data_IF_181554587144
#
_entry.id   IF_181554587144
#
_cell.length_a   1.000
_cell.length_b   1.000
_cell.length_c   1.000
_cell.angle_alpha   90.00
_cell.angle_beta   90.00
_cell.angle_gamma   90.00
#
_symmetry.space_group_name_H-M   'P 1'
#
loop_
_entity.id
_entity.type
_entity.pdbx_description
1 polymer ?
#
# COMPACT_ATOMS: atom_id res chain seq x y z
N UNK A 1 -13.88 -12.90 -9.60
CA UNK A 1 -14.84 -12.26 -9.67
C UNK A 1 -15.47 -12.27 -11.73
N UNK A 2 -15.71 -13.18 -11.94
CA UNK A 2 -16.34 -13.57 -13.24
C UNK A 2 -17.93 -13.22 -13.17
N UNK A 3 -18.22 -11.73 -13.80
CA UNK A 3 -20.04 -11.57 -14.09
C UNK A 3 -20.26 -11.87 -15.37
N UNK A 4 -20.77 -13.02 -15.09
CA UNK A 4 -21.62 -13.87 -15.97
C UNK A 4 -23.06 -12.77 -16.30
N UNK A 5 -23.07 -11.76 -17.35
CA UNK A 5 -24.28 -10.87 -17.70
C UNK A 5 -25.26 -11.67 -18.23
N UNK A 6 -25.96 -12.69 -17.79
CA UNK A 6 -27.21 -13.47 -18.20
C UNK A 6 -28.34 -11.85 -19.04
N UNK A 7 -28.48 -11.84 -19.98
CA UNK A 7 -29.21 -10.92 -20.60
C UNK A 7 -30.67 -11.34 -20.13
N UNK A 8 -31.12 -10.58 -19.20
CA UNK A 8 -32.49 -10.48 -18.91
C UNK A 8 -33.21 -9.93 -19.25
N UNK A 9 -34.43 -10.76 -20.43
CA UNK A 9 -35.31 -9.77 -21.06
C UNK A 9 -35.96 -8.76 -20.46
N UNK A 10 -35.62 -7.29 -20.91
CA UNK A 10 -36.62 -6.47 -20.29
C UNK A 10 -37.27 -6.10 -21.23
N UNK A 11 -38.20 -6.40 -19.89
CA UNK A 11 -39.33 -5.25 -20.76
C UNK A 11 -39.57 -3.52 -20.14
N UNK A 12 -39.12 -2.97 -21.41
CA UNK A 12 -38.04 -1.51 -21.32
C UNK A 12 -39.43 -0.62 -21.50
N UNK A 13 -40.12 0.19 -20.73
CA UNK A 13 -41.07 1.43 -20.92
C UNK A 13 -39.97 2.16 -21.15
N UNK A 14 -40.46 2.89 -22.30
CA UNK A 14 -39.89 4.04 -22.85
C UNK A 14 -41.31 5.29 -22.94
N UNK A 15 -41.29 5.91 -22.15
CA UNK A 15 -42.67 7.11 -22.21
C UNK A 15 -41.86 8.23 -23.19
N UNK A 16 -42.47 8.59 -23.98
CA UNK A 16 -42.16 9.61 -24.94
C UNK A 16 -43.69 10.32 -25.15
N UNK A 17 -43.95 11.78 -24.57
CA UNK A 17 -44.63 12.43 -25.69
C UNK A 17 -46.10 12.21 -25.60
N UNK A 18 -47.50 12.15 -24.93
CA UNK A 18 -48.66 12.13 -24.92
C UNK A 18 -49.25 10.78 -25.00
N UNK A 19 -48.27 9.48 -25.70
CA UNK A 19 -48.32 8.15 -25.62
C UNK A 19 -47.77 7.79 -24.90
N UNK A 20 -48.33 7.04 -24.09
CA UNK A 20 -47.79 6.03 -22.87
C UNK A 20 -47.45 4.39 -24.60
N UNK A 21 -46.29 4.24 -24.61
CA UNK A 21 -45.88 3.44 -25.41
C UNK A 21 -45.29 1.84 -24.41
N UNK A 22 -45.89 1.10 -24.28
CA UNK A 22 -44.97 -0.28 -23.53
C UNK A 22 -44.58 -1.62 -24.57
N UNK A 23 -43.52 -1.81 -24.65
CA UNK A 23 -42.53 -2.75 -25.50
C UNK A 23 -42.45 -4.01 -24.87
N UNK A 24 -43.09 -4.83 -25.32
CA UNK A 24 -42.06 -6.21 -24.74
C UNK A 24 -41.55 -6.98 -26.21
N UNK A 25 -39.84 -7.57 -26.29
CA UNK A 25 -39.52 -7.63 -27.38
C UNK A 25 -39.14 -8.55 -26.81
N UNK A 26 -39.02 -10.44 -27.54
CA UNK A 26 -38.57 -11.68 -27.61
C UNK A 26 -39.76 -12.45 -26.88
N UNK A 27 -41.23 -12.31 -27.11
CA UNK A 27 -42.27 -12.72 -26.22
C UNK A 27 -42.23 -14.04 -27.35
N UNK A 28 -41.93 -15.01 -26.39
CA UNK A 28 -41.93 -16.45 -27.28
C UNK A 28 -43.65 -16.81 -27.59
N UNK A 29 -44.12 -16.37 -28.74
CA UNK A 29 -45.54 -16.23 -28.96
C UNK A 29 -45.21 -17.89 -29.55
N UNK A 30 -46.29 -18.90 -29.26
CA UNK A 30 -46.63 -20.13 -30.09
C UNK A 30 -48.01 -19.39 -30.96
N UNK A 31 -47.71 -19.90 -32.10
CA UNK A 31 -48.59 -19.74 -33.61
C UNK A 31 -49.39 -21.16 -33.81
N UNK A 32 -50.73 -21.37 -33.54
CA UNK A 32 -51.44 -22.32 -34.18
C UNK A 32 -52.30 -22.01 -35.49
N UNK A 33 -52.81 -22.63 -36.05
CA UNK A 33 -53.54 -22.70 -36.73
C UNK A 33 -55.00 -23.42 -36.46
N UNK A 34 -56.17 -22.48 -36.82
CA UNK A 34 -57.79 -22.94 -36.37
C UNK A 34 -57.52 -24.25 -37.46
N UNK A 35 -57.64 -25.23 -36.59
CA UNK A 35 -57.88 -26.57 -36.87
C UNK A 35 -59.37 -26.91 -36.70
N UNK A 36 -60.17 -27.79 -37.68
CA UNK A 36 -61.39 -28.30 -36.94
C UNK A 36 -60.78 -29.80 -36.44
N UNK A 37 -61.73 -30.18 -34.97
CA UNK A 37 -61.53 -30.89 -34.09
C UNK A 37 -62.09 -31.68 -35.49
N UNK A 38 -61.07 -32.59 -35.78
CA UNK A 38 -61.41 -34.54 -35.96
C UNK A 38 -60.44 -35.04 -35.30
N UNK A 39 -61.95 -35.59 -33.90
CA UNK A 39 -61.26 -36.03 -33.09
C UNK A 39 -60.31 -37.88 -33.87
N UNK A 40 -59.05 -37.67 -34.21
CA UNK A 40 -58.29 -39.26 -34.26
C UNK A 40 -58.39 -39.96 -32.89
N UNK A 41 -59.61 -40.87 -32.71
CA UNK A 41 -59.06 -41.62 -31.80
C UNK A 41 -57.97 -42.19 -32.06
N UNK A 42 -56.85 -42.46 -31.09
CA UNK A 42 -55.67 -43.44 -31.30
C UNK A 42 -55.93 -44.85 -31.60
N UNK A 43 -55.12 -45.52 -32.31
CA UNK A 43 -55.16 -46.53 -32.37
C UNK A 43 -54.73 -47.52 -31.55
N UNK A 44 -54.02 -47.23 -30.38
CA UNK A 44 -54.09 -47.52 -28.96
C UNK A 44 -55.41 -48.07 -28.17
N UNK A 45 -56.14 -46.46 -28.51
CA UNK A 45 -57.40 -46.53 -27.73
C UNK A 45 -58.20 -47.43 -28.44
N UNK A 46 -58.32 -47.73 -29.63
CA UNK A 46 -59.23 -48.25 -30.13
C UNK A 46 -59.43 -49.90 -29.71
N UNK A 47 -57.80 -50.49 -30.18
CA UNK A 47 -57.47 -51.24 -29.63
C UNK A 47 -57.18 -51.94 -28.33
N UNK A 48 -57.36 -50.90 -27.17
CA UNK A 48 -57.42 -51.12 -25.58
C UNK A 48 -59.25 -51.41 -25.87
N UNK A 49 -60.20 -50.89 -26.22
CA UNK A 49 -61.65 -50.84 -26.45
C UNK A 49 -61.68 -52.16 -27.14
N UNK A 50 -61.79 -52.84 -28.46
CA UNK A 50 -61.83 -53.82 -28.99
C UNK A 50 -61.25 -55.14 -27.62
N UNK A 51 -60.36 -54.92 -27.01
CA UNK A 51 -59.72 -56.09 -26.22
C UNK A 51 -60.42 -56.95 -25.51
N UNK A 52 -60.81 -55.27 -24.54
CA UNK A 52 -61.79 -55.13 -23.01
C UNK A 52 -63.24 -55.55 -23.79
N UNK A 53 -63.35 -55.64 -25.17
CA UNK A 53 -65.14 -56.22 -26.09
C UNK A 53 -64.56 -57.59 -25.92
N UNK A 54 -63.84 -57.94 -26.64
CA UNK A 54 -63.78 -59.51 -27.09
C UNK A 54 -63.19 -60.44 -26.11
N UNK A 55 -62.48 -60.25 -24.66
CA UNK A 55 -62.61 -60.96 -23.58
C UNK A 55 -63.66 -60.53 -22.54
N UNK A 56 -64.85 -59.92 -23.08
CA UNK A 56 -66.03 -59.99 -22.12
C UNK A 56 -66.70 -60.89 -23.30
N UNK A 57 -66.48 -61.60 -24.04
CA UNK A 57 -67.23 -62.20 -25.21
C UNK A 57 -66.53 -63.65 -25.44
N UNK A 58 -65.54 -64.14 -24.43
CA UNK A 58 -65.07 -65.24 -24.21
C UNK A 58 -64.30 -65.83 -25.44
N UNK A 59 -63.49 -64.90 -26.22
CA UNK A 59 -62.50 -65.14 -27.17
C UNK A 59 -61.13 -64.54 -26.33
N UNK A 60 -60.17 -65.82 -26.79
CA UNK A 60 -58.77 -65.72 -26.10
C UNK A 60 -58.23 -65.01 -27.26
N UNK A 61 -57.78 -64.03 -27.27
CA UNK A 61 -56.76 -63.46 -28.50
C UNK A 61 -55.06 -63.58 -27.84
N UNK A 62 -54.28 -64.00 -28.26
CA UNK A 62 -52.73 -64.56 -28.10
C UNK A 62 -52.28 -63.16 -27.72
N UNK A 63 -51.30 -63.45 -27.19
CA UNK A 63 -50.34 -62.58 -26.80
C UNK A 63 -49.79 -61.46 -27.35
N UNK A 64 -49.99 -60.44 -27.43
CA UNK A 64 -49.01 -59.43 -27.85
C UNK A 64 -48.08 -58.61 -27.34
N UNK A 65 -46.77 -59.91 -27.15
CA UNK A 65 -45.97 -59.18 -26.45
C UNK A 65 -45.21 -57.89 -26.41
N UNK A 66 -45.08 -56.64 -26.55
CA UNK A 66 -44.03 -55.52 -26.51
C UNK A 66 -43.37 -55.32 -25.20
N UNK A 67 -41.88 -55.96 -25.18
CA UNK A 67 -41.61 -55.72 -23.95
C UNK A 67 -41.12 -53.96 -23.92
N UNK A 68 -41.07 -53.70 -22.11
CA UNK A 68 -40.80 -52.85 -21.95
C UNK A 68 -38.88 -52.35 -22.32
N UNK A 69 -38.66 -51.31 -23.25
CA UNK A 69 -37.06 -51.07 -23.10
C UNK A 69 -36.75 -49.03 -22.40
N UNK A 70 -36.48 -48.97 -21.40
CA UNK A 70 -35.90 -48.08 -20.85
C UNK A 70 -36.44 -46.85 -20.75
N UNK A 71 -36.08 -46.43 -19.33
CA UNK A 71 -36.60 -45.19 -18.91
C UNK A 71 -35.74 -44.36 -19.70
N UNK A 72 -36.66 -43.55 -20.37
CA UNK A 72 -36.77 -41.98 -20.67
C UNK A 72 -37.89 -41.10 -20.26
N UNK A 73 -37.56 -40.11 -19.15
CA UNK A 73 -38.08 -39.56 -19.06
C UNK A 73 -38.45 -38.14 -19.99
N UNK A 74 -39.78 -38.84 -21.15
CA UNK A 74 -40.18 -38.13 -22.05
C UNK A 74 -41.06 -37.17 -21.19
N UNK A 75 -40.88 -35.99 -20.91
CA UNK A 75 -41.94 -35.19 -20.47
C UNK A 75 -42.89 -34.84 -21.63
N UNK A 76 -44.12 -35.25 -22.04
CA UNK A 76 -44.92 -35.63 -22.78
C UNK A 76 -45.54 -34.31 -23.25
N UNK A 77 -44.54 -33.26 -24.37
CA UNK A 77 -45.18 -32.76 -24.67
C UNK A 77 -46.16 -33.17 -26.03
N UNK A 78 -47.52 -33.11 -25.57
CA UNK A 78 -48.26 -33.80 -26.85
C UNK A 78 -47.96 -33.70 -28.15
N UNK A 79 -47.34 -34.60 -29.09
CA UNK A 79 -46.91 -34.43 -30.41
C UNK A 79 -48.50 -33.91 -31.53
N UNK A 80 -48.47 -32.42 -31.57
CA UNK A 80 -49.62 -31.96 -32.48
C UNK A 80 -49.76 -30.93 -32.59
N UNK A 81 -50.05 -29.91 -31.50
CA UNK A 81 -50.38 -28.61 -31.79
C UNK A 81 -49.60 -27.28 -32.31
N UNK A 82 -48.35 -27.18 -31.33
CA UNK A 82 -47.35 -26.02 -31.86
C UNK A 82 -46.30 -26.31 -33.04
N UNK A 83 -47.42 -25.63 -33.95
CA UNK A 83 -46.68 -25.73 -35.67
C UNK A 83 -45.81 -24.77 -36.00
N UNK A 84 -45.63 -23.69 -35.38
CA UNK A 84 -44.27 -22.84 -34.70
C UNK A 84 -44.48 -22.24 -33.27
N UNK A 85 -43.17 -21.83 -32.84
CA UNK A 85 -42.48 -20.49 -32.23
C UNK A 85 -41.98 -19.54 -32.46
N UNK A 86 -42.52 -18.62 -32.21
CA UNK A 86 -41.02 -17.29 -32.87
C UNK A 86 -41.49 -16.05 -31.60
N UNK A 87 -40.01 -15.43 -31.58
CA UNK A 87 -39.62 -14.66 -30.75
C UNK A 87 -40.28 -13.29 -31.36
N UNK A 88 -41.91 -12.43 -30.53
CA UNK A 88 -42.10 -11.41 -31.64
C UNK A 88 -42.30 -10.52 -30.35
N UNK A 89 -42.64 -9.64 -30.94
CA UNK A 89 -42.22 -7.93 -30.36
C UNK A 89 -43.85 -7.81 -30.45
N UNK A 90 -44.49 -7.09 -28.94
CA UNK A 90 -45.81 -6.71 -28.67
C UNK A 90 -45.17 -5.53 -28.73
N UNK A 91 -46.17 -4.46 -28.86
CA UNK A 91 -46.40 -3.23 -28.62
C UNK A 91 -47.62 -2.50 -28.15
N UNK A 92 -47.37 -1.75 -27.08
CA UNK A 92 -49.04 -1.38 -26.40
C UNK A 92 -48.59 0.27 -27.15
N UNK A 93 -49.44 0.98 -27.50
CA UNK A 93 -50.32 2.14 -26.96
C UNK A 93 -51.32 2.69 -26.82
N UNK A 94 -51.28 3.47 -25.83
CA UNK A 94 -52.09 4.47 -25.83
C UNK A 94 -52.55 5.67 -26.31
N UNK A 95 -53.18 5.71 -27.05
CA UNK A 95 -53.37 7.28 -27.63
C UNK A 95 -54.54 8.03 -27.10
N UNK A 96 -53.96 9.01 -26.42
CA UNK A 96 -55.19 9.91 -25.73
C UNK A 96 -55.51 11.06 -26.52
N UNK A 97 -56.77 11.42 -26.73
CA UNK A 97 -57.20 12.21 -27.55
C UNK A 97 -56.97 13.66 -27.50
N UNK A 98 -55.70 14.41 -28.14
CA UNK A 98 -55.32 15.50 -27.33
C UNK A 98 -56.39 16.79 -27.77
N UNK A 99 -57.33 17.19 -26.83
CA UNK A 99 -58.07 18.05 -27.46
C UNK A 99 -57.14 19.02 -27.89
N UNK A 100 -57.51 19.80 -29.05
CA UNK A 100 -57.42 20.97 -29.88
C UNK A 100 -57.93 22.04 -29.05
N UNK A 101 -57.68 22.92 -27.93
CA UNK A 101 -58.73 23.81 -27.46
C UNK A 101 -58.70 24.98 -28.04
N UNK A 102 -59.09 25.23 -29.21
CA UNK A 102 -60.21 26.42 -29.51
C UNK A 102 -60.99 26.74 -28.29
N UNK A 103 -60.36 28.13 -27.66
CA UNK A 103 -61.52 29.14 -26.94
C UNK A 103 -62.98 29.28 -27.63
N UNK A 104 -63.82 28.68 -27.06
CA UNK A 104 -65.19 29.20 -27.00
C UNK A 104 -66.08 28.85 -25.77
N UNK A 105 -66.42 29.98 -24.87
CA UNK A 105 -67.15 30.09 -24.00
C UNK A 105 -68.62 29.55 -24.48
N UNK A 106 -69.10 28.37 -23.36
CA UNK A 106 -70.67 28.35 -23.34
C UNK A 106 -70.39 26.43 -22.94
N UNK A 107 -70.83 26.52 -22.02
CA UNK A 107 -71.80 24.86 -21.16
C UNK A 107 -71.48 24.00 -21.33
N UNK A 108 -70.65 23.15 -22.14
CA UNK A 108 -70.50 21.73 -22.52
C UNK A 108 -70.50 20.95 -20.97
N UNK A 109 -71.15 19.42 -21.46
CA UNK A 109 -71.01 18.34 -20.76
C UNK A 109 -69.71 17.54 -20.90
N UNK A 110 -68.97 17.21 -20.31
CA UNK A 110 -67.88 16.11 -20.09
C UNK A 110 -67.92 15.57 -21.30
N UNK A 111 -67.21 16.01 -22.39
CA UNK A 111 -66.75 15.13 -23.94
C UNK A 111 -65.92 13.83 -23.17
N UNK A 112 -66.30 12.47 -22.94
CA UNK A 112 -65.12 11.55 -22.31
C UNK A 112 -63.75 11.97 -23.89
N UNK A 113 -62.52 12.07 -23.03
CA UNK A 113 -61.18 11.51 -23.82
C UNK A 113 -61.59 10.38 -24.34
N UNK A 114 -62.01 10.48 -25.92
CA UNK A 114 -62.30 9.21 -26.25
C UNK A 114 -60.44 8.76 -26.79
N UNK A 115 -59.80 7.80 -25.48
CA UNK A 115 -58.74 7.40 -26.08
C UNK A 115 -59.02 6.09 -26.69
N UNK A 116 -57.94 5.41 -27.78
CA UNK A 116 -57.74 4.24 -28.22
C UNK A 116 -56.22 3.50 -27.58
N UNK A 117 -56.62 2.23 -27.18
CA UNK A 117 -55.39 1.48 -27.27
C UNK A 117 -55.12 0.66 -28.40
N UNK A 118 -53.96 0.52 -28.94
CA UNK A 118 -53.04 -0.28 -29.83
C UNK A 118 -52.28 -0.91 -29.90
N UNK A 119 -52.66 -2.81 -30.07
CA UNK A 119 -51.99 -3.46 -29.92
C UNK A 119 -51.33 -3.64 -31.35
N UNK A 120 -49.92 -4.05 -31.08
CA UNK A 120 -49.40 -4.09 -32.55
C UNK A 120 -48.41 -5.61 -32.00
N UNK A 121 -48.58 -6.56 -33.02
CA UNK A 121 -47.38 -8.30 -32.71
C UNK A 121 -46.59 -7.71 -34.44
N UNK A 122 -45.22 -7.83 -33.56
CA UNK A 122 -44.39 -7.66 -35.23
C UNK A 122 -43.44 -8.93 -35.15
N UNK A 123 -43.19 -9.75 -36.34
CA UNK A 123 -41.56 -10.78 -36.31
C UNK A 123 -40.25 -9.60 -36.68
N UNK A 124 -39.34 -9.73 -35.59
CA UNK A 124 -37.75 -8.64 -36.33
C UNK A 124 -37.24 -9.78 -37.37
N UNK A 125 -37.76 -11.10 -38.23
CA UNK A 125 -37.26 -11.87 -39.12
C UNK A 125 -38.28 -11.24 -39.82
N UNK A 126 -39.62 -11.19 -39.89
CA UNK A 126 -40.71 -10.97 -41.52
C UNK A 126 -40.93 -9.44 -40.87
N UNK A 127 -40.88 -8.33 -41.77
CA UNK A 127 -41.21 -7.54 -42.07
C UNK A 127 -42.75 -7.32 -42.61
N UNK A 128 -42.78 -8.32 -43.23
CA UNK A 128 -44.56 -8.48 -43.32
C UNK A 128 -45.41 -8.92 -42.43
N UNK A 129 -45.15 -9.54 -40.99
CA UNK A 129 -45.34 -10.30 -40.07
C UNK A 129 -46.09 -9.16 -39.26
N UNK A 130 -47.93 -8.43 -39.34
CA UNK A 130 -48.06 -7.48 -38.94
C UNK A 130 -49.68 -8.19 -38.01
N UNK A 131 -49.92 -7.58 -37.47
CA UNK A 131 -51.28 -7.86 -36.43
C UNK A 131 -51.58 -6.93 -35.80
N UNK A 132 -52.74 -6.74 -35.34
CA UNK A 132 -52.93 -5.54 -35.21
C UNK A 132 -54.31 -5.22 -34.57
N UNK A 133 -54.76 -4.70 -33.30
CA UNK A 133 -55.62 -4.38 -32.42
C UNK A 133 -55.99 -2.91 -32.04
N UNK A 134 -57.05 -2.41 -32.52
CA UNK A 134 -57.35 -1.13 -31.85
C UNK A 134 -58.84 -1.20 -31.34
N UNK A 135 -58.58 -0.90 -30.01
CA UNK A 135 -59.62 -0.93 -28.71
C UNK A 135 -59.76 0.67 -28.09
N UNK A 136 -61.13 1.30 -28.68
CA UNK A 136 -61.46 2.10 -28.38
C UNK A 136 -62.05 1.60 -26.73
N UNK A 137 -62.22 2.90 -25.81
CA UNK A 137 -62.40 2.64 -24.17
C UNK A 137 -64.08 2.21 -24.41
N UNK A 138 -64.96 2.44 -25.44
CA UNK A 138 -66.29 2.28 -25.61
C UNK A 138 -66.25 0.59 -25.57
N UNK A 139 -65.73 0.17 -26.53
CA UNK A 139 -65.54 -1.42 -27.23
C UNK A 139 -64.79 -1.95 -25.38
N UNK A 140 -63.94 -1.50 -25.01
CA UNK A 140 -63.56 -2.14 -23.42
C UNK A 140 -64.51 -2.71 -22.52
N UNK A 141 -65.93 -1.52 -22.43
CA UNK A 141 -66.50 -2.31 -21.86
C UNK A 141 -67.53 -3.83 -22.33
N UNK A 142 -67.58 -3.88 -23.61
CA UNK A 142 -67.84 -5.26 -23.69
C UNK A 142 -66.59 -6.08 -23.41
N UNK A 143 -65.56 -5.78 -23.46
CA UNK A 143 -64.41 -6.74 -23.81
C UNK A 143 -64.50 -6.87 -21.98
N UNK A 144 -64.54 -5.88 -21.16
CA UNK A 144 -64.15 -6.31 -19.55
C UNK A 144 -65.17 -6.98 -18.83
N UNK A 145 -66.69 -6.87 -19.62
CA UNK A 145 -68.42 -8.04 -19.24
C UNK A 145 -67.81 -9.37 -19.63
N UNK A 146 -67.15 -9.46 -21.09
CA UNK A 146 -67.21 -10.60 -22.23
C UNK A 146 -65.85 -11.39 -21.05
N UNK A 147 -64.85 -10.96 -20.53
CA UNK A 147 -63.70 -11.40 -20.23
C UNK A 147 -63.61 -11.07 -18.60
N UNK A 148 -64.85 -10.37 -17.76
CA UNK A 148 -64.67 -10.14 -16.49
C UNK A 148 -64.00 -9.69 -15.79
N UNK A 149 -62.91 -8.85 -16.72
CA UNK A 149 -61.71 -7.79 -16.24
C UNK A 149 -62.53 -7.10 -15.28
N UNK A 150 -61.57 -6.71 -13.80
CA UNK A 150 -61.57 -6.17 -13.00
C UNK A 150 -60.95 -4.65 -12.89
N UNK A 151 -60.01 -4.82 -14.30
CA UNK A 151 -59.19 -3.06 -14.65
C UNK A 151 -60.33 -2.71 -15.38
N UNK A 152 -60.21 -0.58 -14.66
CA UNK A 152 -60.40 -0.02 -15.82
C UNK A 152 -59.20 0.28 -17.46
N UNK A 153 -60.08 0.98 -18.38
CA UNK A 153 -59.46 0.80 -19.43
C UNK A 153 -57.87 1.76 -19.23
N UNK A 154 -57.80 2.51 -18.12
CA UNK A 154 -57.11 3.09 -17.89
C UNK A 154 -55.37 1.77 -17.48
N UNK A 155 -55.73 1.08 -16.59
CA UNK A 155 -54.87 0.44 -15.97
C UNK A 155 -54.44 -1.13 -17.10
N UNK A 156 -55.82 -1.04 -17.71
CA UNK A 156 -55.80 -3.05 -18.16
C UNK A 156 -54.12 -2.56 -19.59
N UNK A 157 -53.55 -2.00 -20.16
CA UNK A 157 -52.66 -2.14 -20.72
C UNK A 157 -51.37 -2.39 -20.17
N UNK A 158 -51.26 -2.13 -18.26
CA UNK A 158 -50.35 -2.60 -17.41
C UNK A 158 -50.62 -3.81 -17.22
N UNK A 159 -51.76 -4.19 -17.05
CA UNK A 159 -51.99 -5.26 -16.89
C UNK A 159 -52.08 -6.87 -17.62
N UNK A 160 -51.75 -5.98 -19.00
CA UNK A 160 -51.27 -7.19 -20.37
C UNK A 160 -49.60 -7.08 -19.99
N UNK A 161 -49.32 -5.89 -19.69
CA UNK A 161 -47.68 -6.23 -19.62
C UNK A 161 -47.46 -6.55 -18.59
N UNK A 162 -47.74 -6.45 -17.90
CA UNK A 162 -47.14 -8.09 -15.92
C UNK A 162 -47.69 -9.49 -16.83
N UNK A 163 -49.09 -9.98 -17.03
CA UNK A 163 -48.92 -11.24 -18.03
C UNK A 163 -48.12 -11.38 -18.81
N UNK A 164 -47.88 -10.65 -19.56
CA UNK A 164 -46.52 -10.85 -20.91
C UNK A 164 -45.53 -10.95 -20.14
N UNK A 165 -44.72 -10.49 -18.84
CA UNK A 165 -43.71 -10.68 -18.38
C UNK A 165 -43.26 -11.41 -17.47
N UNK A 166 -44.83 -12.20 -16.84
CA UNK A 166 -44.97 -13.35 -16.31
C UNK A 166 -44.58 -15.02 -17.68
N UNK A 167 -44.98 -14.64 -18.65
CA UNK A 167 -44.91 -15.44 -19.34
C UNK A 167 -43.46 -15.58 -20.29
N UNK A 168 -42.65 -14.55 -20.29
CA UNK A 168 -40.91 -14.37 -20.32
C UNK A 168 -40.23 -14.76 -18.95
N UNK A 169 -40.53 -15.54 -18.19
CA UNK A 169 -39.83 -15.40 -16.96
C UNK A 169 -39.86 -17.24 -17.04
N UNK A 170 -40.91 -17.49 -17.28
CA UNK A 170 -41.37 -19.36 -17.35
C UNK A 170 -40.34 -20.04 -19.08
N UNK A 171 -39.61 -18.95 -19.77
CA UNK A 171 -39.21 -19.69 -20.37
C UNK A 171 -37.82 -20.73 -20.28
N UNK A 172 -37.42 -20.81 -19.22
CA UNK A 172 -35.88 -21.74 -18.63
C UNK A 172 -36.68 -22.72 -17.91
N UNK A 173 -36.57 -23.79 -18.34
CA UNK A 173 -36.46 -24.82 -17.11
C UNK A 173 -38.00 -24.91 -16.02
N UNK A 174 -39.21 -25.25 -16.77
CA UNK A 174 -40.45 -25.51 -15.71
C UNK A 174 -39.84 -25.34 -13.85
N UNK A 175 -40.21 -24.41 -13.09
CA UNK A 175 -40.09 -24.90 -12.03
C UNK A 175 -40.66 -26.43 -11.90
N UNK A 176 -39.80 -27.24 -10.21
CA UNK A 176 -41.13 -28.38 -10.08
C UNK A 176 -42.51 -27.69 -9.23
N UNK A 177 -43.10 -27.41 -10.01
CA UNK A 177 -44.45 -26.71 -9.72
C UNK A 177 -44.78 -25.74 -9.95
N UNK A 178 -44.13 -25.07 -10.58
CA UNK A 178 -44.24 -23.91 -11.30
C UNK A 178 -45.71 -23.31 -12.25
N UNK A 179 -46.38 -22.57 -12.26
CA UNK A 179 -47.55 -22.25 -13.49
C UNK A 179 -46.71 -22.29 -14.75
N UNK A 180 -47.33 -22.72 -15.67
CA UNK A 180 -46.94 -22.54 -17.10
C UNK A 180 -47.86 -21.81 -18.35
N UNK A 181 -47.32 -20.77 -17.78
CA UNK A 181 -47.88 -19.30 -18.43
C UNK A 181 -47.24 -19.31 -20.10
N UNK A 182 -47.80 -18.85 -20.88
CA UNK A 182 -47.99 -18.43 -22.42
C UNK A 182 -48.71 -17.81 -23.41
N UNK A 183 -47.58 -17.57 -24.06
CA UNK A 183 -49.04 -16.58 -25.18
C UNK A 183 -48.72 -17.20 -26.73
N UNK A 184 -50.07 -17.48 -26.82
CA UNK A 184 -50.80 -17.61 -28.56
C UNK A 184 -50.97 -16.94 -29.27
N UNK A 185 -50.66 -17.10 -30.31
CA UNK A 185 -51.29 -16.27 -31.66
C UNK A 185 -52.25 -17.47 -32.64
N UNK A 186 -53.46 -17.36 -32.10
CA UNK A 186 -54.16 -18.78 -33.05
C UNK A 186 -54.68 -17.54 -34.17
N UNK A 187 -54.34 -18.34 -35.82
CA UNK A 187 -54.68 -17.55 -36.95
C UNK A 187 -55.53 -18.53 -37.48
N UNK A 188 -56.92 -17.68 -37.72
CA UNK A 188 -58.40 -17.94 -37.94
C UNK A 188 -58.26 -18.91 -40.08
N UNK A 189 -59.32 -19.37 -40.18
CA UNK A 189 -58.92 -19.83 -41.39
C UNK A 189 -59.36 -18.57 -42.64
N UNK A 190 -60.34 -17.44 -41.93
CA UNK A 190 -59.88 -16.25 -42.89
C UNK A 190 -58.42 -15.64 -42.48
N UNK A 191 -57.74 -14.90 -43.66
CA UNK A 191 -56.35 -14.86 -43.19
C UNK A 191 -56.40 -13.42 -42.58
N UNK A 192 -57.86 -12.84 -41.98
CA UNK A 192 -57.94 -11.57 -41.56
C UNK A 192 -58.11 -11.75 -40.04
N UNK A 193 -58.69 -12.55 -39.75
CA UNK A 193 -59.15 -13.12 -38.09
C UNK A 193 -58.25 -13.78 -37.33
N UNK A 194 -57.96 -12.97 -36.25
CA UNK A 194 -56.67 -14.19 -35.52
C UNK A 194 -57.06 -13.60 -33.88
N UNK A 195 -56.42 -14.81 -32.71
CA UNK A 195 -56.99 -14.39 -31.54
C UNK A 195 -55.44 -14.55 -30.86
N UNK A 196 -55.46 -13.74 -30.21
CA UNK A 196 -54.37 -13.45 -29.03
C UNK A 196 -54.62 -14.11 -27.79
N UNK A 197 -54.12 -14.92 -27.46
CA UNK A 197 -54.43 -15.53 -26.03
C UNK A 197 -53.32 -15.39 -24.93
N UNK A 198 -53.41 -15.23 -23.87
CA UNK A 198 -52.04 -15.83 -23.05
C UNK A 198 -52.87 -16.88 -21.77
N UNK A 199 -52.31 -18.08 -21.43
CA UNK A 199 -52.60 -18.95 -21.47
C UNK A 199 -52.01 -19.97 -20.20
N UNK A 200 -52.76 -20.19 -19.02
CA UNK A 200 -51.62 -20.86 -18.17
C UNK A 200 -52.35 -22.10 -18.01
N UNK A 201 -51.41 -23.27 -17.95
CA UNK A 201 -51.27 -24.64 -18.12
C UNK A 201 -51.08 -25.36 -16.91
N UNK A 202 -52.29 -26.02 -16.64
CA UNK A 202 -51.57 -26.61 -15.39
C UNK A 202 -51.74 -28.18 -15.64
N UNK A 203 -51.42 -29.41 -14.60
CA UNK A 203 -51.32 -30.33 -14.94
C UNK A 203 -52.72 -31.53 -15.35
N UNK A 204 -53.44 -30.35 -15.50
CA UNK A 204 -55.07 -30.71 -15.30
C UNK A 204 -55.91 -30.26 -16.45
N UNK A 205 -55.97 -28.86 -16.70
CA UNK A 205 -56.29 -27.95 -17.92
C UNK A 205 -55.63 -26.57 -17.70
N UNK A 206 -56.30 -25.43 -19.25
CA UNK A 206 -55.68 -25.21 -19.76
C UNK A 206 -57.06 -23.82 -18.94
N UNK A 207 -56.23 -22.76 -18.53
CA UNK A 207 -57.20 -21.27 -18.08
C UNK A 207 -56.47 -20.03 -18.98
N UNK A 208 -57.51 -19.32 -19.66
CA UNK A 208 -57.51 -18.50 -20.52
C UNK A 208 -56.96 -16.94 -19.40
N UNK A 209 -56.17 -16.61 -19.35
CA UNK A 209 -56.26 -15.04 -18.21
C UNK A 209 -56.89 -14.29 -19.54
N UNK A 210 -56.41 -13.94 -20.58
CA UNK A 210 -56.64 -13.24 -21.34
C UNK A 210 -56.95 -13.49 -23.02
N UNK A 211 -57.73 -12.79 -23.40
CA UNK A 211 -57.92 -13.23 -25.11
C UNK A 211 -58.55 -12.14 -26.17
N UNK A 212 -57.77 -11.66 -26.56
CA UNK A 212 -57.83 -10.58 -27.57
C UNK A 212 -57.98 -11.06 -29.21
N UNK A 213 -59.28 -9.85 -29.83
CA UNK A 213 -59.07 -10.19 -31.42
C UNK A 213 -58.93 -9.69 -32.11
N UNK A 214 -57.28 -9.97 -32.77
CA UNK A 214 -56.40 -9.19 -33.73
C UNK A 214 -56.86 -9.13 -35.13
N UNK A 215 -55.86 -7.91 -36.12
CA UNK A 215 -56.71 -8.52 -36.95
C UNK A 215 -55.45 -8.57 -38.02
N UNK A 216 -55.15 -9.45 -38.94
CA UNK A 216 -54.13 -9.54 -39.97
C UNK A 216 -53.86 -7.68 -40.15
N UNK A 217 -52.40 -7.35 -40.36
CA UNK A 217 -52.40 -5.87 -41.58
C UNK A 217 -53.10 -5.65 -42.98
N UNK A 218 -53.56 -4.92 -43.01
CA UNK A 218 -54.02 -4.58 -44.75
C UNK A 218 -52.33 -4.31 -45.51
N UNK A 219 -52.48 -4.42 -46.65
CA UNK A 219 -51.34 -3.49 -47.25
C UNK A 219 -51.22 -2.76 -47.08
N UNK A 220 -52.15 -1.35 -46.56
CA UNK A 220 -52.40 -0.15 -46.43
C UNK A 220 -51.41 0.15 -45.10
N UNK A 221 -52.04 -0.77 -44.07
CA UNK A 221 -51.40 -0.44 -43.31
C UNK A 221 -50.07 -0.66 -42.55
N UNK A 222 -49.98 -1.91 -43.57
CA UNK A 222 -48.66 -2.26 -43.28
C UNK A 222 -47.73 -1.32 -44.31
N UNK A 223 -47.56 -0.70 -45.24
CA UNK A 223 -46.77 0.53 -45.89
C UNK A 223 -46.70 1.42 -44.83
N UNK A 224 -48.28 1.87 -44.26
CA UNK A 224 -47.55 2.69 -43.16
C UNK A 224 -47.03 2.82 -42.38
N UNK A 225 -46.87 1.46 -41.81
CA UNK A 225 -46.01 0.68 -40.36
C UNK A 225 -44.76 0.95 -40.97
N UNK A 226 -44.42 0.44 -42.32
CA UNK A 226 -43.01 -0.06 -42.65
C UNK A 226 -42.44 1.49 -43.24
N UNK A 227 -43.24 2.46 -44.11
CA UNK A 227 -42.81 4.02 -44.14
C UNK A 227 -42.50 4.75 -42.64
N UNK A 228 -43.13 4.29 -42.07
CA UNK A 228 -43.15 5.02 -40.11
C UNK A 228 -42.06 4.19 -39.69
N UNK A 229 -41.75 3.35 -39.74
CA UNK A 229 -40.17 2.26 -39.43
C UNK A 229 -38.64 3.09 -40.09
N UNK A 230 -38.94 3.22 -41.51
CA UNK A 230 -38.14 3.45 -42.03
C UNK A 230 -37.68 4.89 -41.89
N UNK A 231 -38.68 5.65 -41.67
CA UNK A 231 -38.35 7.33 -41.35
C UNK A 231 -37.57 7.55 -39.89
N UNK A 232 -38.83 6.78 -38.75
CA UNK A 232 -37.33 6.32 -37.52
C UNK A 232 -35.98 5.96 -37.72
N UNK A 233 -36.09 4.90 -38.48
CA UNK A 233 -34.55 4.22 -38.62
C UNK A 233 -33.39 5.22 -39.33
N UNK A 234 -34.11 6.06 -40.15
CA UNK A 234 -33.53 7.12 -40.91
C UNK A 234 -32.41 8.13 -40.02
N UNK A 235 -34.11 8.71 -39.31
CA UNK A 235 -33.68 10.24 -38.55
C UNK A 235 -32.33 9.26 -37.22
N UNK A 236 -32.99 8.12 -36.75
CA UNK A 236 -31.92 7.43 -35.95
C UNK A 236 -30.26 7.38 -36.32
N UNK A 237 -30.55 6.88 -37.61
CA UNK A 237 -29.22 6.54 -38.07
C UNK A 237 -28.37 7.98 -38.68
N UNK A 238 -29.42 8.72 -39.07
CA UNK A 238 -28.31 10.49 -38.88
C UNK A 238 -28.29 10.96 -37.57
N UNK A 239 -28.83 10.31 -36.64
CA UNK A 239 -28.30 11.15 -34.76
C UNK A 239 -27.11 10.13 -34.38
N UNK A 240 -27.29 9.17 -34.73
CA UNK A 240 -26.15 8.38 -34.54
C UNK A 240 -24.52 8.42 -35.23
N UNK A 241 -24.97 9.07 -36.11
CA UNK A 241 -23.63 9.20 -37.48
C UNK A 241 -22.83 10.62 -36.73
N UNK A 242 -24.16 11.18 -36.25
CA UNK A 242 -23.49 12.84 -35.81
C UNK A 242 -22.93 12.75 -34.52
N UNK A 243 -22.99 12.52 -33.45
CA UNK A 243 -22.73 11.64 -32.32
C UNK A 243 -21.68 10.80 -32.08
N UNK A 244 -21.14 9.97 -33.40
CA UNK A 244 -20.08 9.50 -33.48
C UNK A 244 -19.04 10.69 -34.60
N UNK A 245 -19.66 10.63 -35.06
CA UNK A 245 -18.15 12.04 -35.54
C UNK A 245 -17.77 13.26 -34.73
N UNK A 246 -19.26 13.75 -33.57
CA UNK A 246 -18.51 14.63 -32.40
C UNK A 246 -17.48 13.68 -31.50
N UNK A 247 -17.80 12.58 -31.52
CA UNK A 247 -17.26 11.73 -30.14
C UNK A 247 -15.74 11.51 -30.79
N UNK A 248 -15.96 10.85 -32.16
CA UNK A 248 -14.41 10.71 -32.51
C UNK A 248 -13.69 12.50 -32.83
N UNK A 249 -14.13 13.39 -32.86
CA UNK A 249 -13.56 14.85 -33.28
C UNK A 249 -12.89 15.00 -31.31
N UNK A 250 -13.90 14.87 -30.37
CA UNK A 250 -13.29 15.14 -29.31
C UNK A 250 -12.04 14.10 -29.19
N UNK A 251 -12.42 12.80 -28.99
CA UNK A 251 -11.12 11.69 -28.57
C UNK A 251 -9.43 12.19 -29.81
N UNK A 252 -10.17 12.63 -31.11
CA UNK A 252 -8.58 13.43 -31.54
C UNK A 252 -8.24 14.15 -30.81
N UNK A 253 -8.94 15.49 -30.56
CA UNK A 253 -8.65 16.86 -29.87
C UNK A 253 -8.08 16.48 -28.15
N UNK A 254 -8.63 15.37 -27.29
CA UNK A 254 -8.04 14.95 -26.36
C UNK A 254 -7.03 14.29 -26.33
N UNK A 255 -6.66 13.41 -27.65
CA UNK A 255 -5.49 12.79 -27.90
C UNK A 255 -4.52 13.57 -28.52
N UNK A 256 -4.97 14.68 -29.42
CA UNK A 256 -3.37 15.69 -29.73
C UNK A 256 -2.76 16.31 -27.98
N UNK A 257 -3.96 16.79 -27.48
CA UNK A 257 -3.91 17.35 -26.37
C UNK A 257 -2.82 16.92 -25.56
N UNK A 258 -3.29 15.77 -25.03
CA UNK A 258 -2.42 14.52 -24.33
C UNK A 258 -0.68 14.16 -24.81
N UNK A 259 -0.45 14.36 -26.10
CA UNK A 259 0.66 14.28 -26.67
C UNK A 259 0.92 15.30 -26.46
N UNK A 260 0.93 16.64 -26.84
CA UNK A 260 1.56 17.77 -26.44
C UNK A 260 2.20 17.89 -24.81
N UNK A 261 1.29 17.84 -24.10
CA UNK A 261 1.63 17.81 -22.27
C UNK A 261 2.47 16.56 -22.11
N UNK A 262 2.79 15.46 -22.83
CA UNK A 262 3.29 14.77 -22.59
C UNK A 262 5.12 14.77 -22.88
N UNK A 263 5.20 15.50 -24.42
CA UNK A 263 6.24 16.31 -24.88
C UNK A 263 6.62 17.10 -23.89
N UNK A 264 5.57 18.06 -23.37
CA UNK A 264 6.54 19.45 -22.34
C UNK A 264 6.74 18.72 -21.24
N UNK A 265 6.31 17.23 -20.72
CA UNK A 265 6.71 16.67 -19.44
C UNK A 265 7.94 16.07 -19.65
N UNK A 266 8.10 15.66 -20.92
CA UNK A 266 9.12 14.93 -20.99
C UNK A 266 10.75 16.06 -21.41
N UNK A 267 10.58 17.36 -22.15
CA UNK A 267 11.07 18.67 -22.01
C UNK A 267 11.63 19.09 -20.80
N UNK A 268 10.51 19.17 -19.49
CA UNK A 268 10.98 19.37 -18.47
C UNK A 268 11.77 18.37 -17.48
N UNK A 269 11.30 17.39 -17.76
CA UNK A 269 12.35 16.28 -16.96
C UNK A 269 13.91 15.57 -17.45
N UNK A 270 13.77 16.76 -18.97
CA UNK A 270 15.31 16.73 -19.80
C UNK A 270 15.73 17.46 -19.07
N UNK A 271 15.69 18.61 -19.29
CA UNK A 271 16.04 20.01 -18.52
C UNK A 271 16.15 20.37 -16.46
N UNK A 272 15.63 19.11 -16.08
CA UNK A 272 16.06 19.17 -14.82
C UNK A 272 17.13 17.92 -14.25
N UNK A 273 16.81 16.95 -15.41
CA UNK A 273 18.15 16.08 -15.06
C UNK A 273 19.37 16.82 -15.62
N UNK A 274 19.65 17.48 -16.67
CA UNK A 274 20.51 18.40 -16.83
C UNK A 274 21.36 19.09 -15.86
N UNK A 275 20.16 20.15 -15.30
CA UNK A 275 20.22 21.09 -14.34
C UNK A 275 21.07 20.02 -12.72
N UNK A 276 20.28 18.88 -12.48
CA UNK A 276 20.67 17.86 -11.41
C UNK A 276 21.68 17.82 -11.61
N UNK A 277 22.17 16.95 -12.75
CA UNK A 277 23.63 16.60 -13.23
C UNK A 277 25.03 17.99 -13.30
N UNK A 278 24.55 18.99 -13.54
CA UNK A 278 25.35 20.63 -13.58
C UNK A 278 25.37 20.47 -12.00
N UNK A 279 24.08 20.73 -10.92
CA UNK A 279 24.42 21.15 -9.62
C UNK A 279 25.18 19.78 -8.79
N UNK A 280 25.26 18.32 -9.30
CA UNK A 280 25.98 17.49 -8.42
C UNK A 280 27.55 17.32 -8.78
N UNK A 281 27.83 18.04 -10.41
CA UNK A 281 29.28 17.81 -10.78
C UNK A 281 29.70 19.13 -9.94
N UNK A 282 29.11 20.24 -9.82
CA UNK A 282 29.47 21.70 -9.51
C UNK A 282 29.68 21.14 -7.50
N UNK A 283 28.98 20.39 -7.07
CA UNK A 283 29.08 20.15 -5.74
C UNK A 283 30.13 19.08 -5.27
N UNK A 284 30.27 18.11 -6.46
CA UNK A 284 31.54 16.71 -6.65
C UNK A 284 32.86 18.25 -6.46
N UNK A 285 32.81 18.64 -6.99
CA UNK A 285 33.98 19.57 -7.69
C UNK A 285 34.02 20.35 -6.05
N UNK A 286 33.18 21.22 -5.93
CA UNK A 286 33.58 21.90 -4.42
C UNK A 286 34.04 20.81 -2.95
N UNK A 287 33.82 19.69 -3.27
CA UNK A 287 34.08 18.51 -1.94
C UNK A 287 35.74 18.22 -2.29
N UNK A 288 35.73 17.82 -3.74
CA UNK A 288 37.15 17.56 -3.82
C UNK A 288 38.17 19.04 -3.66
N UNK A 289 37.62 20.26 -4.12
CA UNK A 289 38.97 21.14 -3.81
C UNK A 289 38.69 21.63 -2.03
N UNK A 290 37.73 21.23 -1.25
CA UNK A 290 37.97 21.42 0.08
C UNK A 290 38.39 20.24 0.60
N UNK A 291 38.97 19.00 0.17
CA UNK A 291 39.29 17.71 0.67
C UNK A 291 40.64 17.96 0.29
N UNK A 292 41.36 18.71 -0.99
CA UNK A 292 42.49 18.59 -1.26
C UNK A 292 43.38 19.82 -0.66
N UNK A 293 42.22 21.33 0.13
CA UNK A 293 42.94 22.05 0.81
C UNK A 293 43.48 21.72 2.21
N UNK A 294 42.38 20.80 2.66
CA UNK A 294 42.46 20.37 4.23
C UNK A 294 43.84 19.53 3.82
N UNK A 295 44.08 18.74 2.80
CA UNK A 295 45.07 17.76 3.26
C UNK A 295 45.74 18.25 2.61
N UNK A 296 46.03 19.68 2.17
CA UNK A 296 47.15 20.27 1.70
C UNK A 296 47.78 20.99 3.62
N UNK A 297 46.20 21.60 3.98
CA UNK A 297 46.86 22.08 5.53
C UNK A 297 47.36 21.19 6.49
N UNK A 298 46.66 19.99 6.60
CA UNK A 298 47.32 18.99 7.39
C UNK A 298 49.22 18.37 6.78
N UNK A 299 49.42 18.32 5.86
CA UNK A 299 50.81 18.51 5.59
C UNK A 299 51.44 19.21 5.66
N UNK A 300 51.26 20.43 6.06
CA UNK A 300 52.22 22.15 5.82
C UNK A 300 51.77 22.00 7.17
N UNK A 301 50.80 21.70 8.07
CA UNK A 301 50.85 21.43 9.95
C UNK A 301 51.89 20.46 10.37
N UNK A 302 51.50 18.96 9.79
CA UNK A 302 52.83 18.13 10.27
C UNK A 302 54.26 18.27 9.82
N UNK A 303 54.57 19.38 8.52
CA UNK A 303 55.73 19.11 8.39
C UNK A 303 56.43 19.91 9.70
N UNK A 304 55.45 21.33 9.42
CA UNK A 304 55.81 22.17 10.62
C UNK A 304 56.24 21.86 12.16
N UNK A 305 55.16 20.97 12.85
CA UNK A 305 54.94 20.35 13.93
C UNK A 305 56.42 19.49 14.27
N UNK A 306 56.86 18.91 13.13
CA UNK A 306 57.83 18.03 13.11
C UNK A 306 59.12 18.39 12.93
N UNK A 307 59.16 19.73 12.35
CA UNK A 307 60.52 20.40 12.31
C UNK A 307 60.24 21.16 14.09
N UNK A 308 59.73 21.72 14.22
CA UNK A 308 59.60 22.22 16.23
C UNK A 308 59.88 21.44 16.50
N UNK A 309 59.59 20.15 16.59
CA UNK A 309 60.09 18.92 17.46
C UNK A 309 61.49 18.21 17.18
N UNK A 310 61.46 18.60 16.17
CA UNK A 310 63.27 18.09 15.35
C UNK A 310 64.16 19.07 16.29
N UNK A 311 63.79 20.97 16.27
CA UNK A 311 64.32 21.55 16.94
C UNK A 311 64.18 21.85 18.50
N UNK A 312 63.58 20.98 18.98
CA UNK A 312 62.92 21.11 20.28
C UNK A 312 63.76 20.09 21.19
N UNK A 313 63.95 18.60 19.81
CA UNK A 313 64.48 17.53 20.34
C UNK A 313 66.17 17.86 20.49
N UNK A 314 66.99 18.70 19.23
CA UNK A 314 68.07 19.06 19.33
C UNK A 314 68.27 20.02 20.46
N UNK A 315 67.97 20.80 20.84
CA UNK A 315 68.21 21.83 21.66
C UNK A 315 68.08 21.26 23.38
N UNK A 316 67.14 20.28 23.64
CA UNK A 316 67.03 19.93 24.13
C UNK A 316 68.17 18.72 24.86
N UNK A 317 68.77 18.16 24.10
CA UNK A 317 69.75 17.31 23.80
C UNK A 317 70.84 18.04 23.94
N UNK A 318 71.70 19.09 22.98
CA UNK A 318 72.46 19.95 23.88
C UNK A 318 72.80 20.48 25.05
N UNK A 319 71.51 20.66 25.44
CA UNK A 319 71.04 21.25 26.91
C UNK A 319 71.76 19.76 27.94
N UNK A 320 71.07 18.90 27.73
CA UNK A 320 71.30 17.66 28.13
C UNK A 320 72.79 17.25 28.43
N UNK A 321 73.53 17.28 26.88
CA UNK A 321 75.55 17.24 26.89
C UNK A 321 75.80 18.14 27.53
N UNK A 322 75.33 19.21 27.48
CA UNK A 322 76.35 20.52 28.28
C UNK A 322 76.12 20.48 29.89
N UNK A 323 75.07 19.60 30.09
CA UNK A 323 74.40 19.71 31.84
C UNK A 323 75.29 18.43 32.28
N UNK A 324 75.75 17.51 31.25
CA UNK A 324 76.01 16.04 31.65
C UNK A 324 78.07 16.55 31.83
N UNK A 325 78.12 17.65 30.79
CA UNK A 325 79.69 17.66 31.14
C UNK A 325 79.76 18.54 32.21
N UNK A 326 79.17 19.31 32.30
CA UNK A 326 78.81 20.29 33.75
C UNK A 326 79.34 19.38 34.63
N UNK A 327 78.33 18.28 35.20
CA UNK A 327 78.20 17.22 36.07
C UNK A 327 79.92 16.79 36.02
N UNK A 328 79.73 16.13 34.90
CA UNK A 328 81.36 15.70 34.74
C UNK A 328 82.66 16.32 35.47
N UNK A 329 82.60 17.80 35.65
CA UNK A 329 83.70 18.47 35.92
C UNK A 329 83.56 19.24 36.97
N UNK A 330 82.51 19.25 37.88
CA UNK A 330 81.98 19.49 38.90
C UNK A 330 82.30 18.01 39.84
N UNK A 331 82.26 16.68 39.23
CA UNK A 331 82.24 15.63 39.84
C UNK A 331 84.13 15.65 39.59
N UNK A 332 84.48 15.96 38.72
CA UNK A 332 86.12 15.67 38.83
C UNK A 332 86.72 16.83 39.99
N UNK A 333 86.48 18.09 39.92
CA UNK A 333 86.48 18.77 41.10
C UNK A 333 86.46 18.15 42.32
N UNK A 334 85.44 17.64 42.69
CA UNK A 334 85.46 16.97 44.03
C UNK A 334 86.03 16.16 44.26
N UNK A 335 86.36 15.20 43.41
CA UNK A 335 87.29 14.22 43.53
C UNK A 335 88.65 15.01 43.70
N UNK A 336 89.16 15.76 43.00
CA UNK A 336 90.36 16.48 43.44
C UNK A 336 90.11 17.21 45.12
N UNK A 337 89.37 17.96 45.38
CA UNK A 337 89.22 18.39 46.24
C UNK A 337 89.15 17.14 47.76
N UNK A 338 88.39 16.27 47.62
CA UNK A 338 88.12 15.10 48.43
C UNK A 338 89.68 14.75 48.66
N UNK A 339 89.96 14.15 47.68
CA UNK A 339 92.43 14.18 47.82
C UNK A 339 92.53 15.18 48.65
N UNK A 340 92.37 16.91 48.06
CA UNK A 340 93.19 17.20 48.55
C UNK A 340 92.69 17.43 50.58
N UNK A 341 91.35 17.11 50.87
CA UNK A 341 90.90 17.14 51.94
C UNK A 341 91.68 16.06 52.88
N UNK A 342 91.78 14.66 52.07
CA UNK A 342 92.73 13.99 53.00
C UNK A 342 93.70 13.79 52.87
N UNK A 343 94.91 14.80 52.04
CA UNK A 343 95.95 15.13 51.70
C UNK A 343 96.52 15.93 53.09
N UNK A 344 95.53 16.82 53.35
CA UNK A 344 95.21 17.78 54.57
C UNK A 344 95.42 17.16 55.90
N UNK A 345 94.18 16.42 56.03
CA UNK A 345 94.23 15.00 57.19
C UNK A 345 95.34 14.61 57.36
N UNK A 346 95.72 13.99 56.85
CA UNK A 346 97.33 13.07 56.79
C UNK A 346 97.92 14.19 57.42
N UNK A 347 97.98 15.37 56.83
CA UNK A 347 99.29 16.59 57.32
C UNK A 347 99.08 16.96 58.57
N UNK A 348 97.65 17.29 58.80
CA UNK A 348 97.32 17.70 60.71
C UNK A 348 97.70 16.45 61.15
N UNK A 349 97.17 15.22 60.68
CA UNK A 349 97.46 13.73 61.63
C UNK A 349 98.68 14.25 61.94
N UNK A 350 100.11 14.53 61.14
CA UNK A 350 101.13 14.00 61.51
C UNK A 350 101.46 15.23 61.87
N UNK A 351 101.46 16.51 61.95
CA UNK A 351 101.73 17.79 63.02
C UNK A 351 100.79 17.48 64.45
N UNK A 352 99.85 17.12 64.63
CA UNK A 352 99.17 16.75 65.57
C UNK A 352 99.88 15.83 66.41
N UNK A 353 100.58 14.99 65.73
CA UNK A 353 101.70 13.82 66.46
C UNK A 353 102.84 14.64 66.57
N UNK A 354 103.53 15.39 66.06
CA UNK A 354 104.72 16.07 66.10
C UNK A 354 104.36 17.11 67.53
N UNK A 355 102.74 17.85 67.28
CA UNK A 355 102.41 18.14 68.33
C UNK A 355 102.65 17.90 69.99
N UNK A 356 102.11 16.66 69.84
CA UNK A 356 101.82 15.42 71.00
C UNK A 356 103.27 15.32 71.64
N UNK A 357 103.95 15.00 70.57
CA UNK A 357 105.42 14.34 71.04
C UNK A 357 106.15 15.94 71.53
N UNK A 358 106.30 16.55 70.77
CA UNK A 358 106.99 17.97 71.51
C UNK A 358 106.28 18.45 72.80
N UNK A 359 105.13 18.66 72.75
CA UNK A 359 104.70 18.83 74.43
C UNK A 359 104.62 17.40 75.50
N UNK A 360 104.79 16.25 74.95
CA UNK A 360 105.40 15.07 76.07
C UNK A 360 106.99 15.57 76.40
N UNK A 361 107.66 15.61 75.41
CA UNK A 361 109.26 16.09 75.95
C UNK A 361 109.42 17.31 76.89
N UNK A 362 108.31 18.80 76.36
CA UNK A 362 108.15 19.67 77.40
C UNK A 362 107.85 19.07 78.70
N UNK A 363 107.17 18.52 78.35
CA UNK A 363 106.66 17.77 80.37
C UNK A 363 107.60 17.28 80.77
N UNK A 364 108.20 16.40 80.21
CA UNK A 364 109.44 15.86 80.58
C UNK A 364 110.82 16.51 80.93
N UNK A 365 110.83 17.76 80.13
CA UNK A 365 111.82 19.18 80.22
C UNK A 365 111.26 19.63 81.53
N UNK A 366 110.14 19.99 81.39
CA UNK A 366 109.75 20.96 83.29
C UNK A 366 109.66 20.06 84.14
N UNK A 367 109.54 18.66 84.48
CA UNK A 367 110.14 17.48 84.98
C UNK A 367 111.50 17.25 85.48
N UNK A 368 112.68 17.47 84.45
CA UNK A 368 113.85 17.72 84.93
C UNK A 368 114.19 19.10 85.42
N UNK A 369 113.60 20.49 84.89
CA UNK A 369 113.60 21.43 85.39
C UNK A 369 113.43 21.68 86.95
N UNK A 370 112.08 20.68 87.10
CA UNK A 370 111.39 20.62 88.55
C UNK A 370 112.89 19.70 89.17
N UNK A 371 113.26 19.18 88.97
CA UNK A 371 114.40 18.04 90.00
C UNK A 371 115.21 18.39 90.34
N UNK A 372 115.83 18.93 88.59
CA UNK A 372 117.10 19.96 89.08
C UNK A 372 116.90 21.31 90.00
N UNK A 373 115.93 21.89 90.16
CA UNK A 373 115.46 22.79 90.76
C UNK A 373 115.49 22.81 92.20
N UNK A 374 114.83 21.48 92.65
CA UNK A 374 114.85 20.71 94.23
C UNK A 374 116.34 20.66 94.25
N UNK A 375 116.86 20.05 93.54
CA UNK A 375 118.52 19.75 93.84
C UNK A 375 118.91 21.23 93.73
N UNK A 376 119.05 21.84 93.67
CA UNK A 376 119.50 23.48 93.68
C UNK A 376 119.55 23.85 95.28
N UNK A 377 118.11 23.89 95.49
CA UNK A 377 117.65 24.13 96.60
C UNK A 377 118.40 22.92 97.74
N UNK A 378 118.36 21.55 97.19
CA UNK A 378 119.00 21.20 98.68
C UNK A 378 120.64 21.64 98.74
N UNK A 379 120.87 22.14 97.51
CA UNK A 379 122.34 21.96 97.45
C UNK A 379 122.72 23.44 98.38
N UNK A 380 121.65 24.63 98.61
CA UNK A 380 121.71 25.99 98.85
C UNK A 380 121.82 25.69 100.50
N UNK A 381 121.15 24.71 100.66
CA UNK A 381 120.97 24.34 102.31
C UNK A 381 122.17 23.78 102.88
N UNK A 382 122.66 22.84 102.03
CA UNK A 382 124.10 22.41 102.66
C UNK A 382 125.44 23.01 102.77
N UNK A 383 125.36 23.86 101.65
CA UNK A 383 126.57 25.37 102.18
C UNK A 383 126.33 26.26 103.22
N UNK A 384 124.79 26.55 103.45
CA UNK A 384 124.20 27.46 104.50
C UNK A 384 124.95 26.58 105.50
N UNK A 385 124.67 25.45 105.80
CA UNK A 385 125.22 24.51 106.89
C UNK A 385 126.81 24.41 106.59
N UNK A 386 127.52 24.26 106.04
CA UNK A 386 129.18 24.21 105.91
C UNK A 386 129.46 25.86 106.11
N UNK A 387 129.15 26.91 105.70
CA UNK A 387 129.36 27.92 105.98
C UNK A 387 129.21 28.26 107.67
N UNK A 388 128.40 27.92 108.43
CA UNK A 388 127.98 28.11 109.44
C UNK A 388 129.28 27.52 110.77
N UNK A 389 129.01 26.09 110.10
CA UNK A 389 130.17 25.49 110.99
C UNK A 389 131.81 26.21 110.73
N UNK A 390 132.05 27.05 109.53
CA UNK A 390 133.54 27.53 109.15
C UNK A 390 133.32 28.43 110.01
N UNK A 391 132.31 29.49 110.31
CA UNK A 391 132.52 30.39 111.16
C UNK A 391 132.85 30.54 112.24
N UNK A 392 131.88 28.67 113.09
CA UNK A 392 132.46 28.22 114.54
C UNK A 392 133.67 27.95 114.59
N UNK A 393 134.59 27.43 113.38
CA UNK A 393 136.14 27.21 113.82
C UNK A 393 136.64 28.92 113.45
N UNK A 394 136.38 29.59 113.06
CA UNK A 394 137.20 30.67 113.01
C UNK A 394 137.61 31.39 114.57
N UNK A 395 136.72 31.44 115.28
CA UNK A 395 136.08 31.75 116.56
C UNK A 395 136.92 31.26 117.60
N UNK A 396 137.30 29.74 117.39
CA UNK A 396 138.07 28.95 118.39
C UNK A 396 139.47 28.81 118.54
N UNK A 397 139.84 29.50 116.93
CA UNK A 397 141.36 29.84 116.28
C UNK A 397 141.71 31.19 117.17
N UNK A 398 140.82 32.28 116.94
CA UNK A 398 141.01 33.48 117.59
C UNK A 398 141.32 33.34 119.24
N UNK A 399 140.67 32.72 119.94
CA UNK A 399 141.08 32.55 121.57
C UNK A 399 142.16 31.69 121.72
N UNK A 400 142.49 30.45 121.11
CA UNK A 400 143.90 30.66 121.39
C UNK A 400 144.91 30.74 121.39
N UNK A 401 144.72 32.00 120.29
CA UNK A 401 145.83 33.04 119.68
C UNK A 401 146.48 33.31 121.06
N UNK A 402 145.39 34.26 121.65
CA UNK A 402 145.41 35.29 122.53
C UNK A 402 146.41 34.95 123.69
N UNK A 403 145.89 33.26 124.23
CA UNK A 403 147.02 32.60 125.80
C UNK A 403 148.00 32.79 125.24
N UNK A 404 148.61 32.46 124.35
CA UNK A 404 150.11 32.32 123.85
C UNK A 404 151.02 33.39 124.03
N UNK A 405 150.41 35.47 124.36
CA UNK A 405 151.40 36.15 124.84
C UNK A 405 151.41 36.46 125.98
N UNK A 406 150.92 36.23 126.66
CA UNK A 406 151.14 36.75 128.37
C UNK A 406 152.36 35.95 129.44
N UNK A 407 153.15 35.12 128.13
CA UNK A 407 154.23 33.76 129.09
C UNK A 407 155.36 34.47 128.73
N UNK A 408 156.10 35.80 128.41
CA UNK A 408 157.23 36.17 128.10
C UNK A 408 157.44 38.16 128.98
N UNK A 409 157.28 38.33 130.32
CA UNK A 409 158.11 39.35 130.85
C UNK A 409 157.20 38.37 132.52
#
# INVERSE_FOLDING_TARGET
>A
MTGGGGAVAGAAVYASGNEQVLYARDVRVRIRPLEREEYFISASVLASILERSLTSLGVWVGNWTTTPSTNQEVSGSIPGLDRYSANLTLKLSLQTASGSSSSGSGTRAAVPSSGALMITITDGRDPFFLYTLSLAETDYHTLKTEQRLLVDFQNFPKMITELVAECAHNGGSPPAGGQNMSVYLTVGESTVESTLSIIEANQFREITHLCLRMRKGTDEVLKHYLASKLSHFQQLSERLEETLCNTEKELRRVAAERQSQAEEINLMKAERCQLEQSMKAGHERELAELSERHAREIRDNHHTLTAERDNAVKELTAQLEAAQAAAESSAKAATEAQHRVVALENSLSSSSRKLEAALKELEEDKERYGSTSAEVKRLEKENYTLEKQLSEAGVSLALCKEQLAAKEE
#
